data_IF_060936507493
#
_entry.id   IF_060936507493
#
_cell.length_a   1.000
_cell.length_b   1.000
_cell.length_c   1.000
_cell.angle_alpha   90.00
_cell.angle_beta   90.00
_cell.angle_gamma   90.00
#
_symmetry.space_group_name_H-M   'P 1'
#
loop_
_entity.id
_entity.type
_entity.pdbx_description
1 polymer ?
#
# COMPACT_ATOMS: atom_id res chain seq x y z
N UNK A 1 17.27 3.51 32.08
CA UNK A 1 16.50 2.45 32.66
C UNK A 1 15.75 1.72 31.01
N UNK A 2 15.94 0.42 30.69
CA UNK A 2 15.90 -0.82 29.94
C UNK A 2 14.53 -0.88 28.83
N UNK A 3 15.01 0.42 28.28
CA UNK A 3 14.26 0.81 26.52
C UNK A 3 14.36 -0.93 26.03
N UNK A 4 15.02 -1.75 25.89
CA UNK A 4 15.01 -3.45 25.10
C UNK A 4 14.02 -4.35 26.13
N UNK A 5 13.90 -4.11 27.24
CA UNK A 5 12.83 -4.48 28.19
C UNK A 5 11.40 -4.21 27.70
N UNK A 6 11.23 -2.81 28.00
CA UNK A 6 9.94 -2.66 26.95
C UNK A 6 9.37 -3.68 25.89
N UNK A 7 10.47 -3.38 24.87
CA UNK A 7 10.20 -4.24 23.52
C UNK A 7 9.80 -5.47 23.86
N UNK A 8 11.09 -6.16 24.94
CA UNK A 8 10.25 -7.47 25.10
C UNK A 8 9.24 -7.72 25.77
N UNK A 9 8.62 -7.05 26.55
CA UNK A 9 7.33 -7.13 27.49
C UNK A 9 6.48 -6.99 26.46
N UNK A 10 6.23 -5.98 25.77
CA UNK A 10 5.48 -5.66 24.95
C UNK A 10 5.37 -6.84 23.66
N UNK A 11 6.37 -7.51 23.08
CA UNK A 11 5.94 -8.38 22.14
C UNK A 11 5.83 -9.71 23.34
N UNK A 12 5.81 -9.96 24.23
CA UNK A 12 5.75 -10.89 24.97
C UNK A 12 4.09 -11.06 25.58
N UNK A 13 3.38 -9.77 25.80
CA UNK A 13 1.84 -9.49 25.43
C UNK A 13 1.09 -9.85 24.00
N UNK A 14 1.73 -9.30 23.28
CA UNK A 14 0.87 -9.52 21.69
C UNK A 14 1.26 -11.33 21.75
N UNK A 15 2.11 -12.09 22.07
CA UNK A 15 2.31 -12.84 20.94
C UNK A 15 1.91 -14.07 22.40
N UNK A 16 1.18 -13.33 23.74
CA UNK A 16 -0.14 -14.14 24.14
C UNK A 16 -1.35 -14.09 23.72
N UNK A 17 -1.53 -12.62 23.38
CA UNK A 17 -2.95 -12.16 22.68
C UNK A 17 -3.22 -13.06 21.09
N UNK A 18 -2.23 -13.22 20.66
CA UNK A 18 -2.21 -13.68 19.45
C UNK A 18 -2.16 -15.21 19.12
N UNK A 19 -1.88 -15.79 20.36
CA UNK A 19 -2.66 -17.18 20.27
C UNK A 19 -3.70 -17.34 21.31
N UNK A 20 -4.40 -16.45 22.09
CA UNK A 20 -5.50 -16.27 22.21
C UNK A 20 -6.81 -15.90 21.74
N UNK A 21 -6.46 -14.97 20.87
CA UNK A 21 -7.53 -14.31 19.84
C UNK A 21 -7.31 -15.08 18.68
N UNK A 22 -7.97 -16.17 18.26
CA UNK A 22 -7.63 -16.67 16.84
C UNK A 22 -7.59 -15.85 15.59
N UNK A 23 -8.17 -14.78 15.58
CA UNK A 23 -8.39 -13.75 14.52
C UNK A 23 -7.83 -12.46 14.38
N UNK A 24 -6.67 -12.17 15.66
CA UNK A 24 -6.10 -11.04 15.84
C UNK A 24 -4.71 -11.10 14.73
N UNK A 25 -4.83 -10.26 14.28
CA UNK A 25 -3.72 -9.77 13.14
C UNK A 25 -3.70 -10.37 12.00
N UNK A 26 -5.29 -10.36 11.32
CA UNK A 26 -5.79 -10.73 10.15
C UNK A 26 -5.23 -10.11 9.35
N UNK A 27 -6.07 -8.83 9.53
CA UNK A 27 -6.32 -7.37 8.61
C UNK A 27 -5.65 -6.57 9.77
N UNK A 28 -4.43 -5.70 9.20
CA UNK A 28 -3.48 -4.90 9.86
C UNK A 28 -3.62 -3.50 8.88
N UNK A 29 -3.54 -2.29 10.15
CA UNK A 29 -3.17 -1.36 9.71
C UNK A 29 -1.75 -0.50 10.12
N UNK A 30 -1.41 0.33 9.50
CA UNK A 30 0.25 1.41 9.83
C UNK A 30 -0.11 2.09 9.62
N UNK A 31 0.35 3.10 10.58
CA UNK A 31 0.68 4.79 10.60
C UNK A 31 2.00 5.10 11.51
N UNK A 32 1.58 6.71 11.46
CA UNK A 32 3.35 6.88 12.32
C UNK A 32 2.99 8.50 12.63
N UNK A 33 3.14 8.73 14.19
CA UNK A 33 2.78 10.17 14.37
C UNK A 33 4.04 10.29 15.43
N UNK A 34 3.87 11.52 15.74
CA UNK A 34 5.03 12.45 16.21
C UNK A 34 4.70 12.29 17.50
N UNK A 35 6.08 12.40 18.63
CA UNK A 35 6.24 12.54 19.64
C UNK A 35 7.32 13.59 20.08
N UNK A 36 6.55 14.31 20.78
CA UNK A 36 7.62 15.69 21.51
C UNK A 36 8.37 15.20 22.45
N UNK A 37 9.70 15.83 22.03
CA UNK A 37 10.89 14.98 22.53
C UNK A 37 11.47 16.77 23.28
N UNK A 38 12.94 16.62 24.06
CA UNK A 38 13.47 17.82 24.65
C UNK A 38 14.82 17.28 23.98
N UNK A 39 15.52 18.28 23.47
CA UNK A 39 17.31 17.85 23.83
C UNK A 39 17.93 17.60 24.69
N UNK A 40 18.62 17.10 24.75
CA UNK A 40 19.71 16.78 25.77
C UNK A 40 21.28 17.38 25.49
N UNK A 41 21.65 17.90 26.69
CA UNK A 41 22.51 18.96 26.94
C UNK A 41 24.31 18.72 26.97
N UNK A 42 24.47 17.40 26.79
CA UNK A 42 25.80 17.31 26.62
C UNK A 42 25.79 15.32 26.00
N UNK A 43 27.08 15.45 25.42
CA UNK A 43 27.28 14.35 24.62
C UNK A 43 27.71 13.00 25.47
N UNK A 44 27.47 12.95 26.38
CA UNK A 44 27.43 12.00 27.21
C UNK A 44 26.33 10.86 27.58
N UNK A 45 25.43 12.09 28.03
CA UNK A 45 23.96 11.54 27.97
C UNK A 45 23.50 11.40 26.34
N UNK A 46 23.36 11.72 25.55
CA UNK A 46 23.53 11.65 23.88
C UNK A 46 23.92 10.24 23.76
N UNK A 47 25.55 9.65 24.17
CA UNK A 47 25.63 8.14 23.89
C UNK A 47 24.72 7.43 25.34
N UNK A 48 25.06 7.89 26.49
CA UNK A 48 23.95 6.38 26.90
C UNK A 48 22.83 6.26 26.47
N UNK A 49 21.78 7.28 25.88
CA UNK A 49 20.65 7.15 25.19
C UNK A 49 20.41 6.19 24.01
N UNK A 50 21.83 5.92 23.22
CA UNK A 50 22.13 5.72 22.20
C UNK A 50 22.20 3.84 22.40
N UNK A 51 22.82 4.06 23.45
CA UNK A 51 23.75 2.74 24.24
C UNK A 51 22.29 1.65 24.83
N UNK A 52 20.82 2.64 25.02
CA UNK A 52 20.10 1.92 25.79
C UNK A 52 19.11 1.81 24.33
N UNK A 53 19.59 1.99 22.86
CA UNK A 53 18.36 1.71 21.46
C UNK A 53 18.07 2.75 21.34
N UNK A 54 17.65 4.45 22.45
CA UNK A 54 16.84 4.90 21.03
C UNK A 54 17.54 6.09 20.64
N UNK A 55 16.88 6.20 19.62
CA UNK A 55 16.95 7.19 18.41
C UNK A 55 17.85 8.59 19.13
N UNK A 56 18.02 9.79 18.42
CA UNK A 56 18.46 11.15 18.91
C UNK A 56 16.96 11.33 18.30
N UNK A 57 16.67 12.53 19.17
CA UNK A 57 15.51 13.56 18.20
C UNK A 57 15.72 14.52 17.68
N UNK A 58 15.10 14.90 16.13
CA UNK A 58 15.48 15.76 15.33
C UNK A 58 14.54 16.76 15.39
N UNK A 59 14.13 17.94 14.54
CA UNK A 59 13.54 18.67 14.30
C UNK A 59 12.93 18.02 12.75
N UNK A 60 11.25 17.78 12.81
CA UNK A 60 10.40 17.35 11.71
C UNK A 60 9.61 18.80 11.05
N UNK A 61 9.30 18.61 9.67
CA UNK A 61 8.69 19.41 9.30
C UNK A 61 7.65 19.05 8.20
N UNK A 62 6.48 19.38 8.06
CA UNK A 62 5.24 18.84 7.30
C UNK A 62 4.26 20.15 6.84
N UNK A 63 4.42 20.04 5.61
CA UNK A 63 3.84 21.40 4.85
C UNK A 63 2.49 20.29 4.02
N UNK A 64 1.35 21.18 4.12
CA UNK A 64 0.05 20.98 3.86
C UNK A 64 0.02 21.99 2.50
N UNK A 65 -0.19 21.52 1.01
CA UNK A 65 -0.83 22.05 0.29
C UNK A 65 -2.00 21.91 -0.38
N UNK A 66 -2.94 23.02 -1.14
CA UNK A 66 -3.81 23.12 -1.56
C UNK A 66 -3.46 22.61 -2.84
N UNK A 67 -4.81 22.10 -3.48
CA UNK A 67 -5.09 21.82 -5.01
C UNK A 67 -4.20 21.90 -5.76
N UNK A 68 -3.85 23.48 -5.68
CA UNK A 68 -2.65 24.15 -7.09
C UNK A 68 -1.42 23.96 -6.55
N UNK A 69 -1.65 23.19 -5.16
CA UNK A 69 0.12 23.34 -5.06
C UNK A 69 0.60 23.98 -3.87
N UNK A 70 0.03 25.11 -3.48
CA UNK A 70 0.85 26.30 -2.60
C UNK A 70 0.61 25.83 -1.53
N UNK A 71 1.41 26.14 -0.28
CA UNK A 71 1.41 26.00 1.10
C UNK A 71 0.53 26.24 1.94
N UNK A 72 -0.28 25.83 2.74
CA UNK A 72 -1.13 26.59 3.02
C UNK A 72 -1.23 26.36 4.96
N UNK A 73 -0.25 25.54 5.21
CA UNK A 73 0.14 25.22 6.70
C UNK A 73 1.21 24.85 6.67
N UNK A 74 2.17 25.11 7.53
CA UNK A 74 3.45 24.11 7.77
C UNK A 74 3.15 24.14 9.45
N UNK A 75 3.21 22.44 9.89
CA UNK A 75 3.69 22.40 11.58
C UNK A 75 5.13 21.68 10.92
N UNK A 76 5.93 22.47 12.55
CA UNK A 76 7.43 21.66 12.85
C UNK A 76 7.01 21.51 13.70
N UNK A 77 7.80 20.30 14.32
CA UNK A 77 7.92 19.98 15.55
C UNK A 77 9.77 19.02 16.18
N UNK A 78 9.68 19.34 17.26
CA UNK A 78 10.79 18.62 17.50
C UNK A 78 10.71 17.20 18.28
N UNK A 79 11.48 16.13 18.09
CA UNK A 79 11.40 14.76 18.70
C UNK A 79 11.79 13.65 18.09
N UNK A 80 10.39 12.69 18.38
CA UNK A 80 10.48 11.39 17.30
C UNK A 80 9.60 11.45 16.67
N UNK A 81 9.67 9.90 15.92
CA UNK A 81 8.36 9.76 14.79
C UNK A 81 8.28 8.32 15.65
N UNK A 82 6.76 7.77 15.92
CA UNK A 82 6.43 6.61 16.62
C UNK A 82 5.55 5.90 15.19
N UNK A 83 6.11 4.62 14.97
CA UNK A 83 5.58 4.17 14.05
C UNK A 83 5.15 2.75 14.38
N UNK A 84 3.69 2.31 14.15
CA UNK A 84 2.94 1.56 14.57
C UNK A 84 2.45 0.55 13.45
N UNK A 85 1.76 -0.59 13.57
CA UNK A 85 1.25 -1.90 12.98
C UNK A 85 0.32 -2.53 14.14
N UNK A 86 -0.93 -2.14 13.95
CA UNK A 86 -2.12 -2.66 14.33
C UNK A 86 -2.73 -3.26 14.49
N UNK A 87 -3.82 -3.88 14.62
CA UNK A 87 -4.98 -5.18 14.04
C UNK A 87 -6.05 -4.23 14.35
N UNK A 88 -6.41 -4.03 12.70
CA UNK A 88 -7.69 -3.32 12.37
C UNK A 88 -9.22 -3.64 13.08
N UNK A 89 -9.08 -4.89 13.52
CA UNK A 89 -10.61 -5.06 14.38
C UNK A 89 -10.90 -5.05 15.34
N UNK A 90 -9.47 -5.58 16.62
CA UNK A 90 -9.11 -5.16 17.53
C UNK A 90 -8.95 -4.14 18.34
N UNK A 91 -8.18 -3.45 17.36
CA UNK A 91 -7.28 -2.41 18.18
C UNK A 91 -6.26 -2.01 18.45
N UNK A 92 -5.48 -3.30 18.63
CA UNK A 92 -4.33 -3.82 19.43
C UNK A 92 -3.30 -3.73 18.11
N UNK A 93 -2.17 -2.84 19.27
CA UNK A 93 -0.74 -2.73 18.61
C UNK A 93 -0.07 -3.98 18.60
N UNK A 94 0.09 -4.47 17.44
CA UNK A 94 1.00 -5.30 17.17
C UNK A 94 2.65 -5.66 17.13
N UNK A 95 2.86 -4.20 16.73
CA UNK A 95 4.30 -3.95 16.62
C UNK A 95 4.66 -2.48 16.95
N UNK A 96 5.83 -2.03 17.32
CA UNK A 96 5.87 -0.36 17.17
C UNK A 96 7.43 -0.15 17.14
N UNK A 97 7.80 1.23 16.54
CA UNK A 97 9.15 1.42 16.59
C UNK A 97 9.44 2.94 16.41
N UNK A 98 10.51 3.53 17.18
CA UNK A 98 10.52 4.78 17.59
C UNK A 98 12.12 5.04 16.56
N UNK A 99 11.56 6.26 16.10
CA UNK A 99 12.66 6.28 15.11
C UNK A 99 13.07 8.17 15.62
N UNK A 100 14.07 8.42 14.50
CA UNK A 100 14.14 10.05 14.34
C UNK A 100 13.12 10.66 13.47
N UNK A 101 13.11 12.09 13.60
CA UNK A 101 11.76 12.70 12.71
C UNK A 101 12.20 12.69 11.49
N UNK A 102 13.19 12.01 11.11
CA UNK A 102 13.74 11.91 9.53
C UNK A 102 13.71 10.79 8.80
N UNK A 103 13.00 9.37 9.58
CA UNK A 103 13.17 8.28 8.89
C UNK A 103 11.84 8.11 8.16
N UNK A 104 11.79 7.70 7.00
CA UNK A 104 10.40 7.19 6.23
C UNK A 104 9.55 6.38 6.43
N UNK A 105 7.82 6.39 6.46
CA UNK A 105 6.80 5.30 6.75
C UNK A 105 7.89 4.11 5.85
N UNK A 106 7.75 4.71 5.07
CA UNK A 106 8.21 2.97 3.80
C UNK A 106 9.44 2.52 4.23
N UNK A 107 10.15 3.35 4.67
CA UNK A 107 11.67 2.86 5.44
C UNK A 107 11.28 2.16 6.62
N UNK A 108 10.87 2.46 7.51
CA UNK A 108 10.80 1.64 8.98
C UNK A 108 9.89 0.60 8.72
N UNK A 109 8.57 0.33 8.07
CA UNK A 109 7.61 -0.72 7.58
C UNK A 109 8.41 -2.07 7.33
N UNK A 110 9.16 -2.61 6.99
CA UNK A 110 9.84 -3.84 7.03
C UNK A 110 10.17 -4.42 8.25
N UNK A 111 10.59 -3.62 9.08
CA UNK A 111 11.20 -4.39 10.40
C UNK A 111 10.04 -4.10 11.39
N UNK A 112 8.87 -3.48 11.26
CA UNK A 112 7.50 -3.18 12.37
C UNK A 112 6.87 -4.63 11.66
N UNK A 113 7.13 -4.80 10.42
CA UNK A 113 6.42 -5.82 9.61
C UNK A 113 6.64 -7.39 10.19
N UNK A 114 8.45 -7.54 10.17
CA UNK A 114 9.13 -8.24 11.06
C UNK A 114 8.25 -9.06 12.73
N UNK A 115 8.43 -7.61 13.23
CA UNK A 115 8.38 -7.65 14.45
C UNK A 115 6.42 -8.41 14.72
N UNK A 116 5.97 -7.87 13.82
CA UNK A 116 4.38 -8.26 13.97
C UNK A 116 4.74 -9.54 13.68
N UNK A 117 4.57 -10.21 12.67
CA UNK A 117 5.06 -11.38 12.05
C UNK A 117 5.78 -12.78 13.75
N UNK A 118 6.58 -11.97 13.70
CA UNK A 118 7.55 -12.73 14.89
C UNK A 118 6.33 -12.81 16.35
N UNK A 119 5.39 -12.24 16.20
CA UNK A 119 4.59 -11.69 17.40
C UNK A 119 3.08 -12.69 16.78
N UNK A 120 3.09 -13.13 16.13
CA UNK A 120 1.89 -13.53 15.66
C UNK A 120 2.11 -14.93 15.11
N UNK A 121 0.89 -15.76 15.20
CA UNK A 121 0.96 -17.02 14.56
C UNK A 121 1.80 -17.07 12.80
N UNK A 122 2.19 -18.21 12.61
CA UNK A 122 3.08 -18.05 11.12
C UNK A 122 1.86 -17.88 9.76
N UNK A 123 1.77 -16.62 9.41
CA UNK A 123 0.67 -16.20 7.80
C UNK A 123 -0.21 -15.71 8.23
N UNK A 124 -0.43 -14.84 9.37
CA UNK A 124 -1.40 -14.48 10.05
C UNK A 124 -2.33 -13.47 9.41
N UNK A 125 -0.99 -12.66 9.03
CA UNK A 125 -1.72 -11.15 8.35
C UNK A 125 -1.84 -11.30 6.91
N UNK A 126 -2.98 -11.16 6.57
CA UNK A 126 -3.42 -10.96 5.07
C UNK A 126 -3.48 -10.30 4.18
N UNK A 127 -3.77 -8.91 5.35
CA UNK A 127 -3.82 -7.91 4.44
C UNK A 127 -3.04 -6.51 5.12
N UNK A 128 -2.45 -5.46 4.76
CA UNK A 128 -2.00 -4.44 5.35
C UNK A 128 -2.54 -3.51 4.47
N UNK A 129 -3.17 -2.63 5.36
CA UNK A 129 -3.51 -0.88 5.09
C UNK A 129 -2.43 -0.02 5.50
N UNK A 130 -1.87 1.42 4.75
CA UNK A 130 -1.36 2.21 5.11
C UNK A 130 -1.70 3.50 4.29
N UNK A 131 -1.48 4.22 4.83
CA UNK A 131 -1.25 5.34 3.46
C UNK A 131 -0.74 5.62 2.84
N UNK A 132 -0.35 6.77 1.63
CA UNK A 132 0.28 7.53 0.92
C UNK A 132 2.04 7.55 1.05
N UNK A 133 2.16 7.45 1.94
CA UNK A 133 3.61 7.65 2.68
C UNK A 133 4.76 6.29 2.50
N UNK A 134 3.76 4.59 2.66
CA UNK A 134 4.21 3.54 2.48
C UNK A 134 4.29 3.33 1.08
N UNK A 135 3.85 4.10 -0.19
CA UNK A 135 3.72 3.38 -1.33
C UNK A 135 4.76 3.70 -2.38
N UNK A 136 5.63 2.37 -2.15
CA UNK A 136 7.18 2.24 -2.45
C UNK A 136 7.17 1.37 -3.40
N UNK A 137 7.82 1.31 -4.14
CA UNK A 137 8.03 -0.33 -4.96
C UNK A 137 8.61 -1.76 -4.19
N UNK A 138 9.29 -1.62 -3.32
CA UNK A 138 10.22 -2.29 -2.59
C UNK A 138 9.12 -2.49 -1.06
N UNK A 139 8.20 -1.79 -0.43
CA UNK A 139 7.24 -2.10 0.31
C UNK A 139 6.25 -3.32 -0.18
N UNK A 140 5.80 -2.95 -1.80
CA UNK A 140 4.72 -3.83 -2.50
C UNK A 140 5.69 -5.19 -2.87
N UNK A 141 6.76 -4.48 -2.95
CA UNK A 141 7.65 -6.20 -3.05
C UNK A 141 8.11 -7.07 -1.90
N UNK A 142 8.30 -6.41 -0.56
CA UNK A 142 8.12 -6.74 0.67
C UNK A 142 6.71 -8.14 0.69
N UNK A 143 5.17 -7.11 0.74
CA UNK A 143 4.22 -7.41 1.01
C UNK A 143 3.71 -8.67 0.22
N UNK A 144 4.03 -8.84 -1.00
CA UNK A 144 4.36 -9.33 -2.25
C UNK A 144 5.20 -10.96 -1.97
N UNK A 145 5.45 -10.76 -1.47
CA UNK A 145 6.95 -12.15 -1.08
C UNK A 145 6.31 -12.52 0.58
N UNK A 146 5.61 -11.83 1.56
CA UNK A 146 4.98 -12.38 2.72
C UNK A 146 3.83 -12.68 2.47
N UNK A 147 3.03 -12.68 0.71
CA UNK A 147 1.87 -12.91 0.38
C UNK A 147 0.72 -12.20 1.61
N UNK A 148 1.04 -10.54 1.56
CA UNK A 148 0.45 -10.11 2.34
C UNK A 148 -0.32 -9.21 1.42
N UNK A 149 -1.63 -8.78 1.11
CA UNK A 149 -2.27 -7.95 0.01
C UNK A 149 -2.00 -6.54 0.57
N UNK A 150 -1.79 -5.78 0.04
CA UNK A 150 -1.63 -3.99 0.18
C UNK A 150 -2.74 -3.56 -0.26
N UNK A 151 -3.47 -2.69 0.64
CA UNK A 151 -4.63 -1.62 0.54
C UNK A 151 -3.60 -0.28 1.15
N UNK A 152 -2.56 -0.03 0.75
CA UNK A 152 -1.90 1.29 0.52
C UNK A 152 -2.20 2.32 -0.24
N UNK A 153 -2.41 3.51 0.07
CA UNK A 153 -2.79 4.39 -1.07
C UNK A 153 -2.20 4.79 -1.93
N UNK A 154 -2.72 5.14 -3.29
CA UNK A 154 -1.61 5.60 -4.33
C UNK A 154 -0.94 6.56 -4.46
N UNK A 155 0.01 7.13 -4.20
CA UNK A 155 0.49 8.33 -4.66
C UNK A 155 0.78 8.82 -6.14
N UNK A 156 0.40 9.92 -6.18
CA UNK A 156 0.36 10.44 -8.17
C UNK A 156 1.54 10.78 -8.58
N UNK A 157 2.26 10.46 -9.31
CA UNK A 157 3.78 10.46 -9.39
C UNK A 157 3.22 11.01 -11.53
N UNK A 158 2.82 10.73 -11.97
CA UNK A 158 2.35 10.55 -13.22
C UNK A 158 2.21 12.45 -13.48
N UNK A 159 3.20 12.88 -14.28
CA UNK A 159 2.62 14.29 -14.33
C UNK A 159 1.90 14.74 -15.84
N UNK A 160 2.87 13.96 -16.77
CA UNK A 160 2.31 14.49 -18.43
C UNK A 160 1.59 13.51 -18.79
N UNK A 161 1.95 11.70 -18.85
CA UNK A 161 1.45 10.77 -19.41
C UNK A 161 0.38 10.49 -18.09
N UNK A 162 -1.03 9.99 -18.63
CA UNK A 162 -1.82 9.81 -17.55
C UNK A 162 -2.23 8.61 -18.10
N UNK A 163 -2.33 7.37 -18.71
CA UNK A 163 -1.93 6.19 -19.17
C UNK A 163 -1.35 5.74 -20.20
N UNK A 164 -1.01 4.34 -19.93
CA UNK A 164 -0.21 3.67 -20.47
C UNK A 164 -0.68 2.32 -21.11
N UNK A 165 0.14 1.54 -22.36
CA UNK A 165 -0.32 0.30 -22.97
C UNK A 165 0.62 -0.90 -22.00
N UNK A 166 -0.54 -2.09 -21.79
CA UNK A 166 -0.17 -3.08 -21.08
C UNK A 166 1.36 -3.73 -22.06
N UNK A 167 2.29 -4.08 -21.18
CA UNK A 167 3.50 -4.81 -22.54
C UNK A 167 3.16 -5.50 -23.20
N UNK A 168 3.60 -5.73 -24.66
CA UNK A 168 3.42 -6.44 -26.04
C UNK A 168 2.16 -5.60 -26.30
N UNK A 169 1.74 -4.70 -26.40
CA UNK A 169 0.82 -4.09 -26.76
C UNK A 169 0.67 -3.09 -27.82
N UNK A 170 1.00 -3.30 -29.13
CA UNK A 170 1.76 -2.07 -30.03
C UNK A 170 0.91 -1.68 -30.91
N UNK A 171 -0.46 -0.97 -30.25
CA UNK A 171 -1.16 0.01 -30.75
C UNK A 171 -2.74 -0.70 -31.43
N UNK A 172 -2.56 -1.84 -31.62
CA UNK A 172 -3.73 -2.59 -31.80
C UNK A 172 -4.20 -3.01 -31.00
N UNK A 173 -3.86 -2.75 -29.96
CA UNK A 173 -5.12 -2.66 -28.47
C UNK A 173 -5.40 -1.58 -28.32
N UNK A 174 -6.32 -1.43 -27.84
CA UNK A 174 -7.37 -0.61 -26.98
C UNK A 174 -7.63 -0.74 -25.94
N UNK A 175 -6.42 -1.05 -25.40
CA UNK A 175 -6.60 -1.50 -23.74
C UNK A 175 -5.25 -0.84 -23.11
N UNK A 176 -5.59 0.22 -22.19
CA UNK A 176 -4.66 0.72 -21.48
C UNK A 176 -4.75 1.20 -19.53
N UNK A 177 -4.29 1.32 -19.12
CA UNK A 177 -4.38 1.60 -17.85
C UNK A 177 -3.58 2.76 -17.02
N UNK A 178 -4.67 3.29 -16.30
CA UNK A 178 -3.94 4.59 -15.95
C UNK A 178 -2.80 4.80 -14.21
N UNK A 179 -2.47 5.36 -13.47
CA UNK A 179 -1.80 5.45 -13.10
C UNK A 179 -1.41 4.52 -11.64
N UNK A 180 -2.96 4.40 -11.56
CA UNK A 180 -4.03 3.58 -10.03
C UNK A 180 -3.90 2.07 -10.92
N UNK A 181 -3.13 1.52 -11.77
CA UNK A 181 -3.58 0.28 -12.28
C UNK A 181 -5.12 0.03 -13.02
N UNK A 182 -5.76 0.94 -12.82
CA UNK A 182 -6.90 0.64 -13.25
C UNK A 182 -7.34 0.66 -14.89
N UNK A 183 -7.69 -0.48 -15.28
CA UNK A 183 -7.97 -1.15 -16.59
C UNK A 183 -8.80 -0.37 -17.79
N UNK A 184 -8.34 0.61 -18.08
CA UNK A 184 -9.79 1.06 -19.34
C UNK A 184 -9.76 0.43 -20.61
N UNK A 185 -11.03 0.54 -21.63
CA UNK A 185 -10.73 0.30 -22.80
C UNK A 185 -11.50 1.44 -23.85
N UNK A 186 -10.59 1.72 -24.72
CA UNK A 186 -11.34 2.60 -25.74
C UNK A 186 -12.43 2.27 -26.61
N UNK A 187 -14.08 2.37 -26.94
CA UNK A 187 -14.29 2.61 -28.36
C UNK A 187 -14.05 3.27 -29.16
N UNK A 188 -13.29 3.08 -30.07
CA UNK A 188 -13.07 3.32 -31.27
C UNK A 188 -13.89 3.55 -32.67
N UNK A 189 -15.31 3.32 -32.42
CA UNK A 189 -15.86 3.08 -33.10
C UNK A 189 -17.04 4.38 -33.28
N UNK A 190 -17.36 4.72 -31.94
CA UNK A 190 -17.91 6.23 -31.69
C UNK A 190 -17.00 7.24 -32.22
N UNK A 191 -17.33 8.36 -32.50
CA UNK A 191 -16.88 9.69 -32.44
C UNK A 191 -17.85 10.51 -31.47
N UNK A 192 -17.40 11.12 -30.93
CA UNK A 192 -15.89 10.56 -30.55
C UNK A 192 -15.54 9.76 -29.94
N UNK A 193 -13.86 9.60 -30.02
CA UNK A 193 -13.73 8.31 -29.12
C UNK A 193 -14.38 7.97 -27.42
N UNK A 194 -14.71 7.03 -26.98
CA UNK A 194 -15.50 6.47 -25.85
C UNK A 194 -14.34 5.77 -24.84
N UNK A 195 -14.06 6.49 -23.65
CA UNK A 195 -12.87 5.59 -22.73
C UNK A 195 -14.23 4.66 -21.60
N UNK A 196 -13.88 3.24 -21.51
CA UNK A 196 -14.55 2.96 -20.45
C UNK A 196 -13.85 2.05 -19.72
N UNK A 197 -14.20 2.08 -18.34
CA UNK A 197 -13.35 1.37 -17.49
C UNK A 197 -13.62 -0.27 -17.44
N UNK A 198 -12.77 -1.23 -17.70
CA UNK A 198 -12.83 -2.50 -17.80
C UNK A 198 -13.17 -3.07 -16.50
N UNK A 199 -14.01 -4.40 -16.66
CA UNK A 199 -14.24 -4.94 -15.46
C UNK A 199 -13.51 -6.04 -14.69
N UNK A 200 -13.06 -5.58 -13.64
CA UNK A 200 -12.60 -6.81 -12.96
C UNK A 200 -13.40 -8.04 -12.49
N UNK A 201 -12.79 -9.23 -12.81
CA UNK A 201 -13.75 -10.32 -12.37
C UNK A 201 -12.80 -11.17 -11.46
N UNK A 202 -11.55 -11.17 -11.17
CA UNK A 202 -10.64 -11.63 -9.77
C UNK A 202 -9.04 -11.57 -9.87
N UNK A 203 -8.80 -12.04 -9.16
CA UNK A 203 -7.13 -12.32 -9.07
C UNK A 203 -6.74 -14.04 -9.14
N UNK A 204 -6.32 -14.21 -10.51
CA UNK A 204 -5.61 -15.65 -10.49
C UNK A 204 -4.81 -16.10 -9.58
N UNK A 205 -4.64 -16.81 -8.19
CA UNK A 205 -3.44 -16.64 -7.58
C UNK A 205 -1.77 -17.44 -8.02
N UNK A 206 -2.46 -18.32 -9.00
CA UNK A 206 -1.48 -19.72 -9.46
C UNK A 206 -0.71 -19.21 -10.88
N UNK A 207 -1.62 -17.85 -11.30
CA UNK A 207 -0.76 -17.15 -12.40
C UNK A 207 -0.78 -15.60 -11.92
N UNK A 208 -0.64 -15.47 -11.14
CA UNK A 208 -0.33 -14.10 -10.50
C UNK A 208 -0.50 -12.77 -11.73
N UNK A 209 -1.87 -13.10 -11.78
CA UNK A 209 -2.60 -12.61 -12.83
C UNK A 209 -3.91 -11.77 -12.25
N UNK A 210 -4.51 -10.51 -12.65
CA UNK A 210 -5.20 -9.80 -12.46
C UNK A 210 -6.25 -9.59 -14.20
N UNK A 211 -7.91 -10.62 -13.87
CA UNK A 211 -8.16 -11.12 -14.87
C UNK A 211 -9.40 -9.77 -15.32
N UNK A 212 -9.49 -9.20 -16.33
CA UNK A 212 -10.53 -8.28 -16.93
C UNK A 212 -11.11 -8.89 -17.78
N UNK A 213 -12.38 -8.52 -18.12
CA UNK A 213 -13.25 -8.49 -19.29
C UNK A 213 -13.54 -7.12 -19.62
N UNK A 214 -14.10 -7.22 -20.94
CA UNK A 214 -15.34 -5.93 -22.03
C UNK A 214 -16.17 -6.03 -20.89
N UNK A 215 -16.23 -4.57 -20.49
CA UNK A 215 -17.69 -4.05 -19.53
C UNK A 215 -18.58 -4.44 -20.26
N UNK A 216 -18.77 -3.78 -21.61
CA UNK A 216 -20.06 -4.15 -22.41
C UNK A 216 -20.64 -5.48 -22.26
N UNK A 217 -19.87 -7.14 -22.45
CA UNK A 217 -19.93 -7.98 -22.22
C UNK A 217 -20.48 -8.37 -20.86
N UNK A 218 -19.78 -8.10 -19.67
CA UNK A 218 -19.69 -8.55 -18.31
C UNK A 218 -21.18 -7.55 -17.75
N UNK A 219 -21.03 -6.46 -17.90
CA UNK A 219 -22.00 -5.61 -17.75
C UNK A 219 -23.09 -5.94 -18.26
N UNK A 220 -23.23 -5.92 -19.31
CA UNK A 220 -24.90 -5.93 -20.03
C UNK A 220 -25.04 -5.04 -21.07
N UNK A 221 -24.42 -4.04 -21.54
CA UNK A 221 -24.88 -2.86 -22.54
C UNK A 221 -23.94 -2.85 -23.40
N UNK A 222 -24.78 -2.20 -24.30
CA UNK A 222 -24.31 -2.09 -26.11
C UNK A 222 -23.04 -0.81 -26.54
N UNK A 223 -22.55 -1.68 -26.53
CA UNK A 223 -20.78 -1.14 -26.95
C UNK A 223 -20.94 -1.07 -28.60
N UNK A 224 -20.80 0.20 -29.15
CA UNK A 224 -20.71 0.45 -30.96
C UNK A 224 -19.43 -0.65 -31.24
N UNK A 225 -18.18 -0.43 -29.96
CA UNK A 225 -17.31 -1.39 -30.47
C UNK A 225 -16.94 -2.48 -30.32
N UNK A 226 -17.94 -3.09 -29.88
CA UNK A 226 -18.54 -4.52 -28.97
C UNK A 226 -18.15 -5.85 -30.51
N UNK A 227 -18.68 -5.30 -31.59
CA UNK A 227 -18.31 -6.84 -32.72
C UNK A 227 -16.89 -7.01 -33.10
N UNK A 228 -16.07 -5.68 -32.98
CA UNK A 228 -14.72 -5.75 -32.95
C UNK A 228 -14.13 -6.24 -32.00
N UNK A 229 -14.43 -6.02 -30.78
CA UNK A 229 -13.59 -6.41 -29.54
C UNK A 229 -14.12 -7.58 -29.45
N UNK A 230 -15.13 -8.28 -29.52
CA UNK A 230 -15.31 -9.65 -29.25
C UNK A 230 -15.83 -10.40 -30.28
N UNK A 231 -15.64 -10.59 -31.66
CA UNK A 231 -15.55 -11.28 -32.27
C UNK A 231 -14.94 -12.52 -32.37
N UNK A 232 -15.48 -13.34 -32.37
CA UNK A 232 -15.24 -15.09 -31.99
C UNK A 232 -15.09 -15.31 -30.48
N UNK A 233 -15.42 -14.26 -29.96
CA UNK A 233 -15.26 -14.86 -28.32
C UNK A 233 -16.61 -14.67 -27.34
N UNK A 234 -16.90 -16.05 -27.29
CA UNK A 234 -18.03 -16.44 -26.37
C UNK A 234 -18.08 -15.99 -25.43
N UNK A 235 -17.20 -15.81 -24.53
CA UNK A 235 -17.17 -14.46 -23.25
C UNK A 235 -16.71 -13.11 -23.21
N UNK A 236 -16.23 -12.27 -24.51
CA UNK A 236 -15.85 -11.15 -24.97
C UNK A 236 -14.08 -11.37 -24.36
N UNK A 237 -13.62 -10.40 -24.73
CA UNK A 237 -12.03 -10.09 -24.45
C UNK A 237 -12.07 -9.69 -22.77
N UNK A 238 -10.85 -10.79 -22.79
CA UNK A 238 -10.53 -11.11 -21.75
C UNK A 238 -9.11 -10.71 -21.70
N UNK A 239 -8.50 -10.04 -20.59
CA UNK A 239 -7.29 -9.50 -20.31
C UNK A 239 -6.48 -9.70 -19.48
N UNK A 240 -5.63 -10.41 -19.02
CA UNK A 240 -4.77 -11.15 -17.81
C UNK A 240 -3.42 -10.10 -17.86
N UNK A 241 -3.36 -9.63 -16.04
CA UNK A 241 -2.48 -8.02 -16.46
C UNK A 241 -1.94 -8.87 -15.28
N UNK A 242 0.07 -9.37 -15.71
CA UNK A 242 0.98 -9.69 -14.68
C UNK A 242 1.10 -8.98 -13.49
N UNK A 243 1.09 -9.17 -12.12
CA UNK A 243 1.48 -8.56 -11.19
C UNK A 243 2.68 -8.07 -11.22
N UNK A 244 3.59 -8.69 -11.53
CA UNK A 244 4.90 -8.89 -12.20
C UNK A 244 5.55 -7.44 -13.05
N UNK A 245 4.69 -6.67 -14.08
CA UNK A 245 4.61 -5.93 -14.52
C UNK A 245 4.83 -4.82 -13.42
N UNK A 246 3.89 -4.34 -12.18
CA UNK A 246 3.74 -3.38 -11.70
C UNK A 246 3.39 -3.96 -9.97
N UNK A 247 3.82 -4.43 -9.14
CA UNK A 247 3.18 -4.71 -7.67
C UNK A 247 2.26 -3.68 -7.47
N UNK A 248 3.05 -2.25 -7.42
CA UNK A 248 2.49 -1.15 -6.73
C UNK A 248 0.86 -0.84 -7.96
N UNK A 249 0.97 -1.36 -9.09
CA UNK A 249 -0.22 -0.04 -9.77
C UNK A 249 -1.32 -2.00 -10.10
N UNK A 250 -0.26 -3.33 -9.80
CA UNK A 250 -1.44 -4.41 -9.99
C UNK A 250 -1.27 -5.37 -8.58
N UNK A 251 -1.81 -4.70 -7.56
CA UNK A 251 -1.82 -5.60 -6.59
C UNK A 251 -2.84 -6.66 -6.11
N UNK A 252 -2.56 -7.53 -5.79
CA UNK A 252 -3.93 -8.98 -5.70
C UNK A 252 -5.45 -8.33 -5.14
N UNK A 253 -5.00 -7.19 -4.81
CA UNK A 253 -6.65 -6.24 -4.56
C UNK A 253 -6.60 -5.14 -5.73
N UNK A 254 -7.89 -4.81 -6.74
CA UNK A 254 -6.91 -3.69 -7.43
C UNK A 254 -7.85 -2.51 -6.56
N UNK A 255 -7.12 -1.19 -6.89
CA UNK A 255 -7.69 -0.28 -6.15
C UNK A 255 -9.08 0.18 -6.60
N UNK A 256 -9.08 0.04 -7.66
CA UNK A 256 -10.90 0.29 -8.25
C UNK A 256 -11.78 -0.69 -7.53
N UNK A 257 -11.71 -1.44 -6.95
CA UNK A 257 -12.31 -2.50 -6.10
C UNK A 257 -13.02 -1.94 -4.86
N UNK A 258 -14.48 -2.35 -4.58
CA UNK A 258 -14.77 -1.75 -3.70
C UNK A 258 -14.86 -2.80 -2.22
N UNK A 259 -13.99 -3.74 -2.32
CA UNK A 259 -13.40 -4.89 -1.32
C UNK A 259 -12.42 -3.80 -0.39
N UNK A 260 -13.19 -3.70 0.36
CA UNK A 260 -12.91 -2.58 1.97
C UNK A 260 -12.12 -3.81 3.03
#
# INVERSE_FOLDING_TARGET
PHIGRLQEIFDTIVRKLGRAVPDLGRDTAGDSTWLHGRHKSGAAAVKSEQAQGLPQPAGGRKEYTDDEGQVTHVVEWFGYKLHLLVDAKHEVALAYEITSTKAGDGETLPNLLDQAQNNLPKKRIQTLAYDKAADDNKVHRLLSKARIKPLIQNRSLWKEEHEKMLPGHDGNSNVVYDESGTLHCYDRTSDPIVRHRMSYIGHEPSRQTLKYRCPARHEGWECPNDAKCNAGKKYGKTVRVKQSIDLRRFPPIPRATKKS
#
